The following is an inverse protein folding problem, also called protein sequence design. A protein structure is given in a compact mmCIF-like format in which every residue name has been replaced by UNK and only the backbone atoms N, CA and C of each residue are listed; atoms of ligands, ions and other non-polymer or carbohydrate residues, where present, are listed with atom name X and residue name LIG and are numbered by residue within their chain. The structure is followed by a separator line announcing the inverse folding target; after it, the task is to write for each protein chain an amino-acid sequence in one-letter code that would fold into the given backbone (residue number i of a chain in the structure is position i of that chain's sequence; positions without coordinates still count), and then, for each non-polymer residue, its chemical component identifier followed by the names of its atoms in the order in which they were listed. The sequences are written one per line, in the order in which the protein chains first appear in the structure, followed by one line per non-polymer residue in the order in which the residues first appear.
data_IF_201685974452
#
_entry.id   IF_201685974452
#
_cell.length_a   1.000
_cell.length_b   1.000
_cell.length_c   1.000
_cell.angle_alpha   90.00
_cell.angle_beta   90.00
_cell.angle_gamma   90.00
#
_symmetry.space_group_name_H-M   'P 1'
#
loop_
_entity.id
_entity.type
_entity.pdbx_description
1 polymer ?
#
# COMPACT_ATOMS: atom_id res chain seq x y z
N UNK A 1 -35.00 37.57 -4.54
CA UNK A 1 -34.36 36.57 -5.45
C UNK A 1 -33.15 36.12 -4.58
N UNK A 2 -33.29 34.64 -4.28
CA UNK A 2 -32.38 34.20 -3.27
C UNK A 2 -31.05 33.11 -4.05
N UNK A 3 -29.52 33.66 -3.14
CA UNK A 3 -28.89 32.45 -3.33
C UNK A 3 -27.80 32.18 -2.39
N UNK A 4 -28.25 30.76 -1.51
CA UNK A 4 -27.27 30.32 -0.62
C UNK A 4 -26.08 29.99 -1.12
N UNK A 5 -24.81 29.92 -0.78
CA UNK A 5 -24.00 29.16 -0.26
C UNK A 5 -22.97 28.90 0.87
N UNK A 6 -23.81 28.03 1.92
CA UNK A 6 -23.52 26.71 2.33
C UNK A 6 -22.30 26.88 2.72
N UNK A 7 -21.98 26.76 4.04
CA UNK A 7 -21.10 26.27 4.87
C UNK A 7 -20.61 24.64 4.83
N UNK A 8 -19.77 24.57 4.24
CA UNK A 8 -19.07 23.13 4.28
C UNK A 8 -18.68 22.79 5.87
N UNK A 9 -19.30 21.29 5.26
CA UNK A 9 -19.23 20.84 7.06
C UNK A 9 -18.08 20.25 7.22
N UNK A 10 -17.90 20.62 8.77
CA UNK A 10 -16.48 19.88 9.54
C UNK A 10 -17.04 18.35 9.85
N UNK A 11 -16.35 17.64 9.01
CA UNK A 11 -16.93 15.73 9.20
C UNK A 11 -15.83 15.97 10.31
N UNK A 12 -15.58 15.78 11.27
CA UNK A 12 -15.20 14.69 12.51
C UNK A 12 -15.04 13.16 11.88
N UNK A 13 -14.78 13.05 11.11
CA UNK A 13 -13.82 11.19 11.60
C UNK A 13 -13.55 10.79 12.91
N UNK A 14 -14.68 10.04 13.66
CA UNK A 14 -14.20 9.66 14.64
C UNK A 14 -12.94 8.85 14.54
N UNK A 15 -12.37 8.65 15.33
CA UNK A 15 -11.35 7.55 15.86
C UNK A 15 -11.41 6.14 15.84
N UNK A 16 -11.06 5.62 14.90
CA UNK A 16 -10.42 4.05 14.31
C UNK A 16 -9.52 3.67 14.60
N UNK A 17 -8.91 2.53 14.93
CA UNK A 17 -7.53 2.44 15.20
C UNK A 17 -6.88 2.09 13.66
N UNK A 18 -5.85 2.64 13.86
CA UNK A 18 -5.04 2.53 12.37
C UNK A 18 -4.68 1.37 11.76
N UNK A 19 -5.62 1.41 10.96
CA UNK A 19 -5.43 -0.45 9.80
C UNK A 19 -3.99 0.07 9.38
N UNK A 20 -3.01 -0.51 9.70
CA UNK A 20 -2.26 -0.69 8.65
C UNK A 20 -2.18 -1.46 7.22
N UNK A 21 -1.58 -1.29 6.03
CA UNK A 21 -1.56 -2.20 5.20
C UNK A 21 -0.04 -2.64 5.32
N UNK A 22 -0.16 -4.00 4.60
CA UNK A 22 1.28 -4.24 4.48
C UNK A 22 1.77 -5.07 3.46
N UNK A 23 2.66 -5.09 3.12
CA UNK A 23 3.23 -5.98 1.66
C UNK A 23 2.83 -7.35 2.28
N UNK A 24 2.12 -8.53 1.26
CA UNK A 24 2.03 -9.80 1.32
C UNK A 24 3.46 -10.25 1.12
N UNK A 25 4.62 -10.60 1.81
CA UNK A 25 5.84 -10.82 1.18
C UNK A 25 5.76 -12.07 -0.25
N UNK A 26 5.01 -13.39 0.70
CA UNK A 26 4.45 -14.53 -0.29
C UNK A 26 4.26 -14.12 -1.52
N UNK A 27 3.08 -13.91 -1.83
CA UNK A 27 2.13 -13.32 -2.63
C UNK A 27 3.29 -12.41 -3.73
N UNK A 28 3.95 -11.29 -2.89
CA UNK A 28 5.34 -10.45 -3.47
C UNK A 28 5.87 -11.75 -4.48
N UNK A 29 6.83 -12.45 -3.89
CA UNK A 29 7.54 -13.09 -4.83
C UNK A 29 7.52 -14.28 -5.28
N UNK A 30 5.79 -15.07 -5.74
CA UNK A 30 5.20 -15.81 -6.31
C UNK A 30 4.90 -15.02 -7.63
N UNK A 31 4.59 -13.76 -7.32
CA UNK A 31 4.48 -12.91 -8.49
C UNK A 31 5.85 -12.58 -9.37
N UNK A 32 6.78 -12.08 -8.76
CA UNK A 32 7.76 -12.12 -9.03
C UNK A 32 8.75 -13.31 -9.95
N UNK A 33 8.65 -14.05 -9.65
CA UNK A 33 8.74 -15.57 -9.81
C UNK A 33 8.26 -16.07 -11.35
N UNK A 34 6.64 -16.16 -11.03
CA UNK A 34 5.66 -15.81 -12.37
C UNK A 34 6.27 -14.81 -13.36
N UNK A 35 7.12 -13.48 -13.52
CA UNK A 35 7.47 -12.75 -14.31
C UNK A 35 9.20 -12.90 -14.68
N UNK A 36 9.56 -13.39 -13.93
CA UNK A 36 11.22 -13.86 -14.00
C UNK A 36 11.32 -12.56 -14.18
N UNK A 37 11.68 -12.24 -12.94
CA UNK A 37 11.88 -10.44 -12.60
C UNK A 37 12.21 -10.81 -11.39
N UNK A 38 13.22 -9.94 -11.02
CA UNK A 38 13.90 -9.30 -9.59
C UNK A 38 13.52 -8.39 -8.56
N UNK A 39 13.48 -7.89 -7.27
CA UNK A 39 13.89 -7.03 -6.44
C UNK A 39 14.13 -6.37 -7.04
N UNK A 40 14.98 -5.96 -7.25
CA UNK A 40 15.81 -4.89 -7.73
C UNK A 40 15.13 -4.13 -8.80
N UNK A 41 14.54 -5.17 -10.27
CA UNK A 41 13.72 -4.63 -11.32
C UNK A 41 12.66 -4.06 -10.76
N UNK A 42 11.84 -4.61 -9.77
CA UNK A 42 10.82 -4.23 -9.32
C UNK A 42 10.69 -2.58 -8.23
N UNK A 43 12.19 -2.71 -7.36
CA UNK A 43 12.46 -1.26 -6.89
C UNK A 43 12.54 -0.05 -7.66
N UNK A 44 13.31 -0.55 -9.02
CA UNK A 44 13.43 0.11 -10.10
C UNK A 44 12.02 0.93 -10.88
N UNK A 45 11.12 -0.20 -10.95
CA UNK A 45 9.78 0.06 -11.80
C UNK A 45 9.02 1.01 -10.47
N UNK A 46 9.31 1.19 -9.35
CA UNK A 46 8.36 1.41 -8.24
C UNK A 46 9.09 2.94 -8.23
N UNK A 47 10.29 3.00 -8.11
CA UNK A 47 10.98 4.43 -8.16
C UNK A 47 11.25 4.01 -6.17
N UNK A 48 12.06 3.37 -6.12
CA UNK A 48 12.61 3.25 -4.73
C UNK A 48 13.46 2.48 -4.74
N UNK A 49 14.17 2.73 -3.38
CA UNK A 49 15.47 2.22 -3.32
C UNK A 49 15.82 0.40 -2.89
N UNK A 50 16.50 -0.27 -3.26
CA UNK A 50 15.69 -2.00 -2.82
C UNK A 50 16.11 -1.90 -1.45
N UNK A 51 17.25 -1.54 -0.73
CA UNK A 51 16.79 -1.18 0.88
C UNK A 51 14.99 -1.13 1.45
N UNK A 52 14.62 -0.16 0.41
CA UNK A 52 13.36 0.35 1.14
C UNK A 52 12.21 -0.81 0.96
N UNK A 53 12.69 -1.22 -0.42
CA UNK A 53 11.49 -2.49 -0.69
C UNK A 53 11.79 -3.36 -0.02
N UNK A 54 12.93 -3.77 0.56
CA UNK A 54 13.43 -5.08 1.54
C UNK A 54 12.65 -4.50 2.50
N UNK A 55 12.52 -3.28 3.33
CA UNK A 55 11.65 -2.91 4.57
C UNK A 55 10.46 -2.80 4.24
N UNK A 56 9.79 -3.11 3.18
CA UNK A 56 8.28 -3.27 2.83
C UNK A 56 7.76 -5.13 3.09
N UNK A 57 9.14 -5.54 2.63
CA UNK A 57 8.65 -7.06 2.10
C UNK A 57 8.69 -7.41 3.62
N UNK A 58 9.69 -7.24 4.34
CA UNK A 58 10.33 -7.78 5.95
C UNK A 58 9.16 -7.10 7.10
N UNK A 59 7.98 -6.30 6.16
CA UNK A 59 6.82 -5.97 7.33
C UNK A 59 7.12 -4.58 7.76
N UNK A 60 8.73 -4.04 8.02
CA UNK A 60 8.69 -3.15 8.93
C UNK A 60 8.22 -1.65 8.41
N UNK A 61 7.72 -0.81 7.37
CA UNK A 61 7.18 -0.27 7.08
C UNK A 61 5.49 -0.41 5.79
N UNK A 62 4.60 0.29 6.21
CA UNK A 62 3.52 0.12 5.64
C UNK A 62 4.05 1.20 4.30
N UNK A 63 3.66 0.63 2.88
CA UNK A 63 3.87 1.67 1.49
C UNK A 63 2.68 2.30 1.43
N UNK A 64 3.48 3.67 1.10
CA UNK A 64 2.18 4.85 0.61
C UNK A 64 1.38 4.03 -0.22
N UNK A 65 -0.01 4.79 -0.60
CA UNK A 65 -0.98 4.80 -1.62
C UNK A 65 -0.05 4.74 -3.04
N UNK A 66 1.09 5.56 -3.26
CA UNK A 66 1.48 5.98 -4.36
C UNK A 66 2.17 4.67 -4.66
N UNK A 67 3.04 3.94 -3.68
CA UNK A 67 3.74 2.79 -3.76
C UNK A 67 2.90 1.83 -4.66
N UNK A 68 1.66 1.45 -3.46
CA UNK A 68 1.03 0.64 -3.89
C UNK A 68 0.45 0.44 -5.02
N UNK A 69 -0.02 1.79 -5.83
CA UNK A 69 -0.30 1.88 -7.12
C UNK A 69 0.75 1.54 -7.81
N UNK A 70 1.71 1.84 -7.98
CA UNK A 70 3.06 1.58 -8.36
C UNK A 70 3.35 -0.30 -8.72
N UNK A 71 3.24 -0.75 -7.44
CA UNK A 71 3.46 -1.88 -7.57
C UNK A 71 2.54 -3.07 -8.21
N UNK A 72 1.46 -2.56 -7.85
CA UNK A 72 0.13 -3.25 -8.95
C UNK A 72 0.31 -3.23 -10.32
N UNK A 73 0.75 -1.88 -10.64
CA UNK A 73 1.06 -1.37 -12.27
C UNK A 73 2.34 -2.13 -12.58
N UNK A 74 2.93 -2.43 -12.12
CA UNK A 74 4.75 -3.15 -12.54
C UNK A 74 4.49 -4.55 -12.56
N UNK A 75 3.32 -4.84 -11.58
CA UNK A 75 2.87 -6.86 -11.75
C UNK A 75 1.93 -6.96 -12.19
N UNK A 76 1.05 -6.10 -12.58
CA UNK A 76 -0.04 -6.64 -13.51
C UNK A 76 -0.98 -7.16 -12.48
N UNK A 77 -1.26 -6.51 -11.29
CA UNK A 77 -1.92 -6.94 -10.44
C UNK A 77 -3.38 -5.79 -10.15
N UNK A 78 -3.93 -6.32 -10.58
CA UNK A 78 -5.46 -5.56 -10.30
C UNK A 78 -5.94 -4.85 -8.92
N UNK A 79 -6.18 -6.08 -8.32
CA UNK A 79 -6.90 -6.68 -6.85
C UNK A 79 -5.82 -5.95 -5.84
N UNK A 80 -5.98 -5.48 -5.27
CA UNK A 80 -5.39 -4.96 -3.97
C UNK A 80 -4.89 -5.94 -2.96
N UNK A 81 -5.64 -7.18 -2.65
CA UNK A 81 -5.77 -8.27 -1.74
C UNK A 81 -4.89 -9.08 -2.29
N UNK A 82 -4.37 -8.81 -3.47
CA UNK A 82 -3.68 -10.07 -3.83
C UNK A 82 -2.15 -9.84 -3.89
N UNK A 83 -1.97 -8.09 -3.66
CA UNK A 83 -0.65 -8.13 -2.69
C UNK A 83 -0.15 -7.81 -1.27
N UNK A 84 -1.27 -6.94 -1.20
CA UNK A 84 -1.49 -6.16 0.37
C UNK A 84 -2.48 -6.78 1.16
N UNK A 85 -2.21 -7.14 2.82
CA UNK A 85 -3.06 -7.53 3.31
C UNK A 85 -3.27 -6.25 4.21
N UNK A 86 -4.46 -6.03 5.16
CA UNK A 86 -4.30 -4.97 5.79
C UNK A 86 -4.65 -5.83 7.78
N UNK A 87 -3.74 -4.96 8.41
CA UNK A 87 -3.40 -5.31 9.61
C UNK A 87 -3.85 -4.59 10.76
N UNK A 88 -4.91 -4.50 11.48
CA UNK A 88 -5.49 -3.95 12.58
C UNK A 88 -4.31 -3.86 13.57
N UNK A 89 -3.76 -2.19 14.02
CA UNK A 89 -3.00 -2.19 14.70
C UNK A 89 -4.03 -2.34 16.15
N UNK A 90 -3.86 -4.13 16.40
CA UNK A 90 -4.43 -3.64 17.78
C UNK A 90 -3.24 -3.56 18.91
N UNK A 91 -3.62 -2.43 19.77
CA UNK A 91 -3.26 -2.02 20.83
C UNK A 91 -2.21 -2.94 21.77
N UNK A 92 -1.13 -3.03 21.46
CA UNK A 92 -0.05 -4.19 22.22
C UNK A 92 -0.45 -3.71 23.76
N UNK A 93 -1.14 -4.55 24.81
CA UNK A 93 -1.11 -4.53 26.27
C UNK A 93 -0.24 -3.87 26.67
#
# INVERSE_FOLDING_TARGET
MPSRKNRQRKGHRRGGGRSLVRLDAAALWDRLDLLGRSQNWLAGQVGVTPAYLSMLVNGGRSPSGRIRRRMQKALGVTRSLQLFRTEDEHERP
#
